data_IF_219747387525
#
_entry.id   IF_219747387525
#
_cell.length_a   1.000
_cell.length_b   1.000
_cell.length_c   1.000
_cell.angle_alpha   90.00
_cell.angle_beta   90.00
_cell.angle_gamma   90.00
#
_symmetry.space_group_name_H-M   'P 1'
#
loop_
_entity.id
_entity.type
_entity.pdbx_description
1 polymer ?
#
# COMPACT_ATOMS: atom_id res chain seq x y z
N UNK A 1 11.89 24.74 -0.81
CA UNK A 1 12.61 24.95 -0.49
C UNK A 1 12.19 25.91 0.60
N UNK A 2 11.88 25.19 2.01
CA UNK A 2 11.34 26.01 3.07
C UNK A 2 12.82 26.17 4.14
N UNK A 3 14.13 26.02 3.78
CA UNK A 3 15.24 25.81 4.51
C UNK A 3 14.81 25.25 5.90
N UNK A 4 14.46 24.07 5.65
CA UNK A 4 14.67 22.84 6.53
C UNK A 4 15.68 21.52 6.19
N UNK A 5 16.30 20.88 7.18
CA UNK A 5 17.40 19.60 6.17
C UNK A 5 16.23 18.33 6.95
N UNK A 6 16.30 17.52 5.87
CA UNK A 6 15.51 16.70 5.62
C UNK A 6 16.37 15.34 6.01
N UNK A 7 16.12 14.43 6.84
CA UNK A 7 16.58 13.40 6.80
C UNK A 7 15.83 11.98 6.64
N UNK A 8 15.72 11.35 5.72
CA UNK A 8 14.82 10.47 5.31
C UNK A 8 15.42 9.12 6.32
N UNK A 9 14.62 8.17 6.95
CA UNK A 9 14.54 6.90 7.28
C UNK A 9 13.77 5.84 6.64
N UNK A 10 14.02 4.92 5.73
CA UNK A 10 13.78 3.93 5.47
C UNK A 10 13.46 2.99 6.18
N UNK A 11 12.25 2.85 6.71
CA UNK A 11 11.72 1.80 8.11
C UNK A 11 10.33 0.93 6.21
N UNK A 12 10.61 -0.35 6.31
CA UNK A 12 10.06 -1.46 5.46
C UNK A 12 8.49 -1.50 6.04
N UNK A 13 8.62 -1.67 7.52
CA UNK A 13 7.49 -2.05 8.19
C UNK A 13 6.64 -0.86 8.92
N UNK A 14 5.18 -1.33 9.11
CA UNK A 14 4.35 -0.10 9.54
C UNK A 14 4.89 0.21 11.18
N UNK A 15 4.66 -1.14 11.49
CA UNK A 15 4.25 -1.05 12.69
C UNK A 15 5.99 0.13 13.60
N UNK A 16 7.26 -0.90 13.27
CA UNK A 16 8.29 0.12 13.81
C UNK A 16 7.68 1.75 13.20
N UNK A 17 7.37 1.88 12.10
CA UNK A 17 7.10 3.65 11.90
C UNK A 17 6.58 4.08 13.19
N UNK A 18 4.99 3.73 13.24
CA UNK A 18 4.25 3.81 13.97
C UNK A 18 4.48 4.06 15.36
N UNK A 19 5.59 3.31 16.03
CA UNK A 19 6.55 3.38 16.88
C UNK A 19 7.26 3.97 16.81
N UNK A 20 8.01 4.87 16.44
CA UNK A 20 9.40 6.15 16.00
C UNK A 20 8.51 7.04 15.85
N UNK A 21 7.17 7.33 15.66
CA UNK A 21 6.26 8.45 15.61
C UNK A 21 6.14 8.42 17.02
N UNK A 22 5.46 7.55 17.85
CA UNK A 22 4.32 7.73 19.08
C UNK A 22 6.08 8.02 20.14
N UNK A 23 7.13 7.86 19.70
CA UNK A 23 8.52 8.07 20.66
C UNK A 23 9.12 8.98 20.29
N UNK A 24 8.65 9.58 19.07
CA UNK A 24 9.61 11.05 19.08
C UNK A 24 10.81 10.85 18.16
N UNK A 25 10.85 9.60 17.69
CA UNK A 25 12.30 8.99 16.93
C UNK A 25 12.43 9.18 15.35
N UNK A 26 10.67 9.51 14.57
CA UNK A 26 10.17 9.69 13.46
C UNK A 26 9.46 10.98 13.60
N UNK A 27 9.76 12.22 12.95
CA UNK A 27 8.44 13.79 12.99
C UNK A 27 7.42 13.33 12.21
N UNK A 28 7.57 12.77 11.52
CA UNK A 28 6.51 12.60 10.38
C UNK A 28 6.55 11.35 9.41
N UNK A 29 5.80 11.24 8.89
CA UNK A 29 5.09 9.72 8.28
C UNK A 29 4.48 10.33 7.28
N UNK A 30 4.60 10.44 5.85
CA UNK A 30 4.14 11.14 4.27
C UNK A 30 2.94 10.41 3.55
N UNK A 31 2.91 9.03 4.52
CA UNK A 31 2.46 7.95 3.19
C UNK A 31 1.36 7.35 3.90
N UNK A 32 0.39 7.59 5.24
CA UNK A 32 -0.34 6.89 5.87
C UNK A 32 -1.48 5.86 5.37
N UNK A 33 -1.85 4.87 5.95
CA UNK A 33 -3.24 4.80 5.90
C UNK A 33 -3.92 4.47 7.19
N UNK A 34 -4.00 5.48 7.51
CA UNK A 34 -5.26 5.15 9.25
C UNK A 34 -6.70 4.72 8.91
N UNK A 35 -6.79 4.97 8.47
CA UNK A 35 -8.37 4.56 8.06
C UNK A 35 -9.04 3.11 8.39
N UNK A 36 -8.32 2.39 7.40
CA UNK A 36 -8.63 1.02 7.22
C UNK A 36 -7.30 -0.03 7.45
N UNK A 37 -6.73 -0.17 6.46
CA UNK A 37 -5.25 -0.86 6.22
C UNK A 37 -4.39 -1.05 7.35
N UNK A 38 -4.07 0.39 8.05
CA UNK A 38 -3.41 0.61 9.04
C UNK A 38 -3.91 1.11 10.41
N UNK A 39 -4.90 0.85 10.26
CA UNK A 39 -6.38 1.27 11.64
C UNK A 39 -6.07 0.76 12.84
N UNK A 40 -5.27 -0.45 13.06
CA UNK A 40 -4.56 -1.46 14.08
C UNK A 40 -3.36 -0.40 15.15
N UNK A 41 -2.73 0.15 13.95
CA UNK A 41 -1.54 0.46 14.16
C UNK A 41 -2.05 2.07 15.10
N UNK A 42 -2.76 2.58 14.00
CA UNK A 42 -3.59 4.21 14.62
C UNK A 42 -4.35 4.04 15.92
N UNK A 43 -4.72 3.03 15.98
CA UNK A 43 -5.96 3.07 17.29
C UNK A 43 -4.29 2.66 18.34
N UNK A 44 -3.59 1.76 18.52
CA UNK A 44 -2.58 1.61 19.27
C UNK A 44 -2.12 2.92 19.85
N UNK A 45 -1.84 3.93 18.83
CA UNK A 45 -0.92 5.06 18.77
C UNK A 45 -1.59 6.42 19.30
N UNK A 46 -2.68 5.98 18.50
CA UNK A 46 -3.72 7.58 18.64
C UNK A 46 -2.73 8.81 19.29
N UNK A 47 -2.99 8.41 20.47
CA UNK A 47 -2.73 9.91 21.52
C UNK A 47 -1.32 10.31 21.49
N UNK A 48 -0.45 9.83 20.40
CA UNK A 48 0.86 10.11 20.31
C UNK A 48 1.37 10.85 19.01
N UNK A 49 0.22 10.84 18.10
CA UNK A 49 0.23 10.93 16.58
C UNK A 49 -0.70 12.29 16.09
N UNK A 50 -0.77 13.35 15.74
CA UNK A 50 -1.09 14.19 14.99
C UNK A 50 -1.43 14.13 13.53
N UNK A 51 -2.73 13.72 13.49
CA UNK A 51 -2.91 13.62 11.64
C UNK A 51 -3.07 15.41 10.95
N UNK A 52 -2.07 15.66 10.12
CA UNK A 52 -1.86 16.60 9.90
C UNK A 52 -2.92 16.90 8.25
N UNK A 53 -3.56 16.04 7.65
CA UNK A 53 -4.41 15.85 7.16
C UNK A 53 -4.45 15.20 5.84
N UNK A 54 -5.72 14.76 5.30
CA UNK A 54 -5.49 13.93 4.04
C UNK A 54 -5.11 14.49 2.48
N UNK A 55 -4.06 13.65 2.23
CA UNK A 55 -3.75 14.33 0.51
C UNK A 55 -4.40 14.21 -0.39
N UNK A 56 -4.47 12.45 -0.35
CA UNK A 56 -5.59 11.69 -1.55
C UNK A 56 -6.52 11.28 -0.94
N UNK A 57 -7.70 10.87 -1.59
CA UNK A 57 -8.97 10.25 -0.66
C UNK A 57 -9.21 8.96 -1.55
N UNK A 58 -8.80 8.72 -2.31
CA UNK A 58 -9.11 6.97 -3.11
C UNK A 58 -7.77 6.33 -2.86
N UNK A 59 -7.22 6.07 -2.17
CA UNK A 59 -6.15 5.13 -1.95
C UNK A 59 -7.10 3.55 -1.61
N UNK A 60 -6.53 2.56 -2.54
CA UNK A 60 -7.10 1.30 -2.81
C UNK A 60 -6.25 -0.27 -2.71
N UNK A 61 -6.59 -0.44 -2.02
CA UNK A 61 -5.83 -2.18 -2.38
C UNK A 61 -6.39 -2.82 -3.60
N UNK A 62 -5.29 -3.50 -4.28
CA UNK A 62 -5.90 -4.55 -5.23
C UNK A 62 -5.04 -5.71 -5.41
N UNK A 63 -5.41 -6.63 -5.78
CA UNK A 63 -4.80 -8.15 -6.24
C UNK A 63 -4.88 -7.82 -8.07
N UNK A 64 -3.65 -7.58 -8.62
CA UNK A 64 -3.36 -7.40 -9.95
C UNK A 64 -2.96 -8.31 -10.81
N UNK A 65 -3.01 -8.68 -12.23
CA UNK A 65 -2.38 -8.93 -13.02
C UNK A 65 -2.10 -8.50 -14.43
N UNK A 66 -0.89 -8.66 -15.31
CA UNK A 66 -0.95 -7.49 -16.37
C UNK A 66 -2.03 -7.76 -17.18
N UNK A 67 -2.28 -6.85 -18.07
CA UNK A 67 -2.38 -6.65 -19.43
C UNK A 67 -3.51 -7.51 -19.75
N UNK A 68 -2.31 -8.31 -20.69
CA UNK A 68 -2.86 -9.49 -21.15
C UNK A 68 -3.32 -10.82 -20.71
N UNK A 69 -3.45 -10.87 -19.47
CA UNK A 69 -3.92 -11.73 -18.22
C UNK A 69 -5.33 -12.12 -18.96
N UNK A 70 -5.67 -13.05 -19.37
CA UNK A 70 -7.45 -13.41 -19.47
C UNK A 70 -8.20 -13.55 -18.05
N UNK A 71 -7.57 -13.63 -16.96
CA UNK A 71 -7.99 -13.24 -15.31
C UNK A 71 -8.92 -12.14 -15.31
N UNK A 72 -10.12 -11.94 -15.11
CA UNK A 72 -10.95 -10.63 -14.90
C UNK A 72 -11.40 -10.62 -13.45
N UNK A 73 -11.36 -11.41 -12.81
CA UNK A 73 -11.45 -11.67 -11.34
C UNK A 73 -10.82 -12.17 -10.31
N UNK A 74 -10.86 -12.33 -8.92
CA UNK A 74 -10.14 -13.26 -8.11
C UNK A 74 -10.75 -14.16 -8.04
N UNK A 75 -11.98 -14.51 -8.39
CA UNK A 75 -12.69 -15.88 -8.78
C UNK A 75 -11.89 -16.73 -9.61
N UNK A 76 -11.57 -15.90 -10.64
CA UNK A 76 -11.10 -16.48 -11.94
C UNK A 76 -9.67 -17.15 -11.64
N UNK A 77 -8.48 -16.84 -10.56
CA UNK A 77 -7.20 -17.34 -10.00
C UNK A 77 -7.26 -18.76 -10.03
N UNK A 78 -8.43 -19.27 -9.52
CA UNK A 78 -8.31 -21.19 -9.00
C UNK A 78 -8.44 -21.97 -10.35
N UNK A 79 -9.21 -21.39 -11.25
CA UNK A 79 -9.23 -22.29 -12.70
C UNK A 79 -7.63 -21.64 -13.50
N UNK A 80 -6.99 -20.77 -13.28
CA UNK A 80 -6.09 -19.92 -13.62
C UNK A 80 -4.49 -20.65 -12.78
N UNK A 81 -5.12 -21.77 -11.34
CA UNK A 81 -3.76 -21.72 -10.49
C UNK A 81 -2.70 -22.21 -11.17
N UNK A 82 -2.37 -23.03 -11.70
CA UNK A 82 -0.84 -24.14 -12.67
C UNK A 82 -0.31 -22.81 -13.38
N UNK A 83 -1.24 -21.77 -14.19
CA UNK A 83 -0.58 -20.82 -15.09
C UNK A 83 0.50 -19.63 -14.56
N UNK A 84 -0.19 -19.45 -13.01
CA UNK A 84 0.53 -18.95 -12.06
C UNK A 84 1.50 -19.49 -11.03
N UNK A 85 2.35 -20.90 -11.47
CA UNK A 85 2.60 -21.55 -10.83
C UNK A 85 2.39 -22.06 -9.37
N UNK A 86 0.80 -22.21 -9.04
CA UNK A 86 0.02 -22.02 -7.68
C UNK A 86 0.34 -20.87 -6.61
N UNK A 87 0.88 -19.64 -7.23
CA UNK A 87 1.24 -18.47 -5.84
C UNK A 87 1.05 -17.23 -6.49
N UNK A 88 0.54 -16.86 -5.33
CA UNK A 88 0.23 -15.51 -5.57
C UNK A 88 1.38 -14.91 -4.72
N UNK A 89 2.21 -13.32 -5.44
CA UNK A 89 3.15 -12.80 -4.65
C UNK A 89 2.76 -11.34 -4.11
N UNK A 90 2.96 -11.39 -2.75
CA UNK A 90 2.61 -10.31 -1.83
C UNK A 90 3.77 -9.48 -1.32
N UNK A 91 3.43 -8.68 -0.58
CA UNK A 91 5.14 -7.36 0.09
C UNK A 91 5.31 -8.18 1.31
N UNK A 92 5.38 -7.28 2.14
CA UNK A 92 6.23 -7.74 3.54
C UNK A 92 5.09 -8.15 4.49
N UNK A 93 5.41 -8.91 4.98
CA UNK A 93 4.78 -9.73 6.35
C UNK A 93 3.91 -8.97 7.07
N UNK A 94 5.00 -7.53 7.32
CA UNK A 94 3.92 -6.54 8.20
C UNK A 94 2.93 -5.26 7.58
N UNK A 95 3.09 -5.45 6.20
CA UNK A 95 2.14 -4.72 5.60
C UNK A 95 0.52 -4.87 5.79
N UNK A 96 -0.16 -4.15 5.62
CA UNK A 96 -1.85 -4.20 5.83
C UNK A 96 -2.08 -4.80 4.77
N UNK A 97 -2.08 -4.84 3.37
CA UNK A 97 -2.41 -5.68 2.52
C UNK A 97 -2.23 -7.17 2.24
N UNK A 98 -0.73 -7.46 3.17
CA UNK A 98 -0.42 -8.58 3.65
C UNK A 98 -1.33 -9.27 4.37
N UNK A 99 -1.86 -8.53 5.40
CA UNK A 99 -2.68 -8.70 6.34
C UNK A 99 -3.77 -9.19 5.58
N UNK A 100 -4.69 -8.11 5.33
CA UNK A 100 -5.89 -8.12 4.67
C UNK A 100 -6.20 -9.09 3.31
N UNK A 101 -5.09 -9.48 2.55
CA UNK A 101 -4.80 -10.68 1.71
C UNK A 101 -4.88 -12.14 2.63
N UNK A 102 -4.27 -12.27 3.38
CA UNK A 102 -4.56 -13.45 4.14
C UNK A 102 -5.51 -13.71 5.21
N UNK A 103 -6.07 -12.83 5.88
CA UNK A 103 -6.93 -12.78 6.81
C UNK A 103 -8.21 -12.75 6.07
N UNK A 104 -8.33 -12.19 5.32
CA UNK A 104 -9.75 -11.53 4.29
C UNK A 104 -10.07 -12.44 3.39
N UNK A 105 -8.82 -11.66 1.86
CA UNK A 105 -9.08 -11.97 0.74
C UNK A 105 -8.84 -14.01 0.28
N UNK A 106 -7.88 -14.51 1.05
CA UNK A 106 -7.38 -16.01 0.58
C UNK A 106 -8.71 -16.77 0.99
N UNK A 107 -9.09 -16.97 2.20
CA UNK A 107 -10.48 -17.07 2.89
C UNK A 107 -11.62 -16.55 1.94
N UNK A 108 -12.06 -15.66 2.06
CA UNK A 108 -13.26 -15.43 1.26
C UNK A 108 -13.60 -16.22 -0.20
N UNK A 109 -12.35 -16.04 -0.94
CA UNK A 109 -11.96 -16.84 -2.69
C UNK A 109 -11.52 -18.37 -2.55
N UNK A 110 -11.60 -18.90 -1.06
CA UNK A 110 -11.16 -20.06 -1.15
C UNK A 110 -10.07 -20.03 -1.68
N UNK A 111 -8.53 -19.87 -1.61
CA UNK A 111 -7.65 -19.56 -2.06
C UNK A 111 -6.41 -20.36 -1.35
N UNK A 112 -6.85 -21.38 -0.49
CA UNK A 112 -5.63 -21.28 1.07
C UNK A 112 -4.95 -22.85 0.24
N UNK A 113 -5.40 -23.03 -0.80
CA UNK A 113 -4.51 -24.30 -2.14
C UNK A 113 -3.39 -23.05 -2.23
N UNK A 114 -3.37 -22.12 -2.81
CA UNK A 114 -2.05 -21.24 -3.41
C UNK A 114 -1.57 -21.12 -2.72
N UNK A 115 -0.06 -20.92 -2.74
CA UNK A 115 1.14 -20.04 -1.64
C UNK A 115 1.28 -18.63 -1.95
N UNK A 116 0.94 -18.03 -1.07
CA UNK A 116 0.79 -16.75 -0.94
C UNK A 116 2.10 -15.98 -0.07
N UNK A 117 3.38 -15.90 -1.39
CA UNK A 117 4.65 -15.77 -0.82
C UNK A 117 4.51 -14.30 -0.88
N UNK A 118 5.44 -13.85 0.51
CA UNK A 118 5.56 -12.57 1.36
C UNK A 118 7.19 -12.27 0.83
N UNK A 119 7.28 -11.22 0.33
CA UNK A 119 9.06 -10.88 0.61
C UNK A 119 8.66 -9.25 1.01
N UNK A 120 9.87 -8.41 -0.10
CA UNK A 120 9.89 -7.29 0.15
C UNK A 120 9.25 -6.70 -1.15
N UNK A 121 8.14 -5.13 -1.11
CA UNK A 121 7.84 -4.67 -1.80
C UNK A 121 8.68 -4.58 -3.15
N UNK A 122 9.97 -4.54 -3.29
CA UNK A 122 11.12 -4.68 -4.13
C UNK A 122 11.03 -5.88 -4.46
N UNK A 123 11.66 -6.60 -3.51
CA UNK A 123 11.25 -8.32 -4.29
C UNK A 123 9.63 -8.89 -5.28
N UNK A 124 8.61 -8.18 -4.50
CA UNK A 124 7.57 -8.52 -5.07
C UNK A 124 7.64 -8.11 -6.70
N UNK A 125 7.61 -6.67 -6.96
CA UNK A 125 8.32 -5.94 -8.06
C UNK A 125 9.19 -6.41 -9.43
N UNK A 126 10.26 -7.21 -8.59
CA UNK A 126 11.33 -7.88 -9.40
C UNK A 126 10.83 -9.07 -10.05
N UNK A 127 10.04 -9.61 -9.29
CA UNK A 127 9.63 -11.29 -9.67
C UNK A 127 8.38 -10.42 -10.93
N UNK A 128 7.83 -9.68 -10.47
CA UNK A 128 6.58 -8.99 -11.07
C UNK A 128 6.73 -8.45 -12.73
N UNK A 129 8.45 -7.98 -12.57
CA UNK A 129 8.99 -7.10 -13.88
C UNK A 129 9.55 -8.67 -14.77
N UNK A 130 9.99 -9.65 -14.01
CA UNK A 130 10.82 -10.83 -15.07
C UNK A 130 9.68 -11.76 -15.48
N UNK A 131 8.13 -11.50 -14.99
CA UNK A 131 6.75 -12.32 -15.49
C UNK A 131 6.32 -11.51 -16.41
N UNK A 132 6.48 -9.89 -16.23
CA UNK A 132 6.35 -9.01 -17.29
C UNK A 132 6.92 -9.37 -18.85
N UNK A 133 7.88 -9.37 -18.36
CA UNK A 133 9.31 -9.39 -19.78
C UNK A 133 8.97 -10.70 -20.20
N UNK A 134 8.62 -11.77 -19.64
CA UNK A 134 8.19 -13.38 -20.15
C UNK A 134 7.01 -13.45 -20.82
N UNK A 135 5.96 -12.35 -20.47
CA UNK A 135 4.94 -12.61 -20.70
C UNK A 135 3.93 -14.09 -19.75
N UNK A 136 4.65 -13.72 -18.91
CA UNK A 136 4.35 -15.12 -18.15
C UNK A 136 2.59 -14.64 -17.28
N UNK A 137 2.02 -15.46 -17.32
CA UNK A 137 0.78 -14.94 -16.16
C UNK A 137 1.59 -15.00 -14.53
N UNK A 138 0.90 -13.95 -14.04
CA UNK A 138 1.25 -13.11 -12.47
C UNK A 138 -0.10 -13.34 -11.83
N UNK A 139 0.22 -13.30 -10.59
CA UNK A 139 -1.16 -12.19 -9.16
C UNK A 139 -0.03 -11.96 -8.63
N UNK A 140 0.01 -10.24 -8.24
CA UNK A 140 0.42 -9.88 -6.96
C UNK A 140 -0.93 -8.90 -6.58
N UNK A 141 -0.46 -8.28 -5.68
CA UNK A 141 -0.66 -7.40 -4.54
C UNK A 141 -0.17 -6.20 -4.73
N UNK A 142 -1.35 -4.96 -5.13
CA UNK A 142 -0.94 -3.89 -5.46
C UNK A 142 -1.84 -3.02 -4.19
N UNK A 143 -1.64 -1.61 -4.54
CA UNK A 143 -2.19 -0.55 -4.16
C UNK A 143 -2.37 0.59 -5.33
N UNK A 144 -3.47 1.23 -4.83
CA UNK A 144 -3.93 2.78 -5.72
C UNK A 144 -3.58 3.72 -4.66
N UNK A 145 -2.61 4.90 -5.05
CA UNK A 145 -2.16 5.22 -6.41
C UNK A 145 -0.66 4.28 -5.97
N UNK A 146 -0.36 3.80 -6.92
CA UNK A 146 1.09 3.33 -7.20
C UNK A 146 1.63 3.33 -8.98
N UNK A 147 3.34 3.78 -8.83
CA UNK A 147 3.60 3.77 -10.32
C UNK A 147 3.72 2.72 -11.06
N UNK A 148 3.76 1.70 -10.06
CA UNK A 148 4.06 0.10 -10.87
C UNK A 148 2.85 -0.25 -11.39
N UNK A 149 1.87 -0.18 -11.28
CA UNK A 149 0.55 -0.28 -12.38
C UNK A 149 0.41 0.22 -13.51
N UNK A 150 1.36 1.05 -14.15
CA UNK A 150 1.50 2.27 -15.32
C UNK A 150 2.18 1.20 -16.23
N UNK A 151 3.68 1.16 -15.28
CA UNK A 151 4.75 1.24 -15.78
C UNK A 151 4.80 -0.40 -16.33
N UNK A 152 4.07 -1.39 -15.79
CA UNK A 152 4.03 -2.71 -16.09
C UNK A 152 3.14 -3.01 -16.69
N UNK A 153 2.23 -1.75 -16.85
CA UNK A 153 0.44 -2.36 -17.88
C UNK A 153 0.07 -3.14 -16.72
N UNK A 154 -0.76 -2.95 -15.50
CA UNK A 154 -1.19 -3.46 -14.62
C UNK A 154 -2.80 -3.94 -14.40
N UNK A 155 -3.30 -4.38 -15.32
CA UNK A 155 -4.57 -3.94 -14.47
C UNK A 155 -5.71 -5.28 -13.32
N UNK A 156 -6.37 -4.14 -12.28
CA UNK A 156 -6.97 -4.72 -11.20
C UNK A 156 -7.89 -5.92 -11.20
N UNK A 157 -7.98 -6.83 -10.33
CA UNK A 157 -9.06 -7.70 -10.62
C UNK A 157 -9.72 -7.65 -9.92
N UNK A 158 -11.17 -7.82 -10.28
CA UNK A 158 -12.64 -7.36 -9.43
C UNK A 158 -12.48 -8.21 -8.40
N UNK A 159 -12.96 -7.73 -7.27
CA UNK A 159 -13.00 -7.99 -6.00
C UNK A 159 -14.44 -8.06 -5.47
N UNK A 160 -15.87 -8.67 -6.14
CA UNK A 160 -16.89 -9.11 -5.95
C UNK A 160 -17.42 -9.28 -4.57
N UNK A 161 -16.79 -9.64 -4.05
CA UNK A 161 -16.71 -10.03 -2.47
C UNK A 161 -16.60 -9.13 -1.43
N UNK A 162 -15.72 -7.99 -1.99
CA UNK A 162 -15.32 -6.95 -1.43
C UNK A 162 -14.24 -7.11 0.05
N UNK A 163 -13.57 -8.45 -0.50
CA UNK A 163 -12.56 -8.79 0.19
C UNK A 163 -11.42 -7.83 0.71
N UNK A 164 -11.03 -6.62 0.10
CA UNK A 164 -9.95 -6.25 -0.05
C UNK A 164 -10.40 -4.91 0.46
N UNK A 165 -11.35 -4.61 0.83
CA UNK A 165 -12.08 -3.55 1.74
C UNK A 165 -12.66 -2.29 1.07
N UNK A 166 -12.83 -1.46 1.55
CA UNK A 166 -12.83 0.14 1.30
C UNK A 166 -12.03 1.04 0.23
N UNK A 167 -11.63 1.65 -0.47
CA UNK A 167 -10.72 2.80 -0.61
C UNK A 167 -10.89 3.70 0.93
N UNK A 168 -9.68 4.48 1.11
CA UNK A 168 -9.47 5.09 2.01
C UNK A 168 -8.77 6.33 1.92
N UNK A 169 -8.21 7.30 2.91
CA UNK A 169 -7.37 8.63 2.69
C UNK A 169 -5.86 8.19 2.50
N UNK A 170 -5.24 9.10 2.12
CA UNK A 170 -3.57 8.78 2.25
C UNK A 170 -3.50 10.17 3.62
N UNK A 171 -2.62 9.55 4.43
CA UNK A 171 -2.31 11.17 5.58
C UNK A 171 -0.93 11.56 5.68
N UNK A 172 -1.09 12.87 5.73
CA UNK A 172 0.55 12.58 6.71
C UNK A 172 -0.03 13.04 8.13
N UNK A 173 1.12 12.12 8.79
CA UNK A 173 0.62 11.88 10.27
C UNK A 173 2.07 12.62 10.78
N UNK A 174 2.13 13.15 11.99
CA UNK A 174 2.79 13.90 12.68
C UNK A 174 3.27 12.94 14.28
N UNK A 175 4.06 13.28 14.63
CA UNK A 175 4.31 12.79 16.00
C UNK A 175 3.74 13.64 17.19
N UNK A 176 3.53 13.60 18.59
CA UNK A 176 2.43 14.76 18.77
C UNK A 176 3.49 15.94 19.11
N UNK A 177 3.11 17.42 19.09
CA UNK A 177 3.49 18.09 19.25
C UNK A 177 3.63 18.63 17.75
N UNK A 178 4.08 18.19 16.82
CA UNK A 178 4.77 18.46 15.36
C UNK A 178 4.11 19.72 14.91
N UNK A 179 2.88 19.84 15.31
CA UNK A 179 2.10 20.96 14.39
C UNK A 179 2.84 22.55 15.30
N UNK A 180 2.58 22.16 16.78
CA UNK A 180 3.27 23.58 17.53
C UNK A 180 4.73 23.59 17.00
N UNK A 181 5.82 22.71 16.78
CA UNK A 181 6.96 22.20 16.60
C UNK A 181 7.09 23.34 15.86
N UNK A 182 6.34 22.87 14.32
CA UNK A 182 6.46 23.18 13.08
C UNK A 182 5.39 23.61 12.38
N UNK A 183 4.62 24.70 12.76
CA UNK A 183 3.44 25.38 12.56
C UNK A 183 3.27 25.32 11.07
N UNK A 184 4.24 26.11 10.20
CA UNK A 184 4.31 26.47 8.73
C UNK A 184 4.18 25.42 8.38
N UNK A 185 5.29 24.51 8.42
CA UNK A 185 4.89 23.04 7.70
C UNK A 185 3.60 22.00 7.76
N UNK A 186 2.85 22.14 9.10
CA UNK A 186 2.01 21.32 9.26
C UNK A 186 1.13 22.18 8.51
N UNK A 187 0.99 23.17 8.39
CA UNK A 187 -0.24 24.36 7.38
C UNK A 187 0.18 23.86 6.19
N UNK A 188 1.15 23.94 5.86
CA UNK A 188 1.66 23.76 4.46
C UNK A 188 0.75 21.90 4.06
N UNK A 189 1.32 21.26 4.91
CA UNK A 189 0.89 19.45 4.57
C UNK A 189 -0.45 19.72 4.30
N UNK A 190 -1.40 20.23 5.09
CA UNK A 190 -2.52 20.24 5.81
C UNK A 190 -3.58 20.87 4.21
N UNK A 191 -2.55 21.51 3.45
CA UNK A 191 -3.17 22.31 1.98
C UNK A 191 -2.63 21.40 1.15
N UNK A 192 -2.06 20.33 1.12
CA UNK A 192 -1.60 19.45 -0.56
C UNK A 192 -2.81 18.63 -0.39
N UNK A 193 -3.63 18.85 -1.75
CA UNK A 193 -4.24 17.35 -2.29
C UNK A 193 -4.31 17.41 -3.75
N UNK A 194 -4.00 15.80 -4.03
CA UNK A 194 -3.23 15.30 -5.04
C UNK A 194 -4.70 14.19 -5.97
N UNK A 195 -4.38 14.15 -7.11
CA UNK A 195 -5.11 13.67 -7.80
C UNK A 195 -4.44 12.37 -8.22
N UNK A 196 -4.54 11.10 -8.71
CA UNK A 196 -3.71 10.02 -9.24
C UNK A 196 -2.52 10.40 -10.53
N UNK A 197 -2.92 11.57 -10.92
CA UNK A 197 -1.96 11.95 -12.03
C UNK A 197 -0.44 12.62 -11.29
N UNK A 198 -0.93 13.47 -10.41
CA UNK A 198 -0.07 14.22 -9.71
C UNK A 198 0.74 13.42 -8.75
N UNK A 199 -0.02 12.19 -8.38
CA UNK A 199 0.61 11.39 -7.14
C UNK A 199 1.59 10.30 -8.00
N UNK A 200 1.25 9.94 -8.95
CA UNK A 200 1.78 9.01 -9.68
C UNK A 200 3.38 9.72 -10.46
N UNK A 201 3.30 11.01 -11.32
CA UNK A 201 4.41 11.74 -11.22
C UNK A 201 5.37 12.20 -10.32
N UNK A 202 4.97 12.14 -9.50
CA UNK A 202 6.01 12.37 -7.84
C UNK A 202 6.34 11.25 -8.05
N UNK A 203 6.04 9.72 -7.99
CA UNK A 203 6.74 8.39 -7.48
C UNK A 203 7.68 8.39 -9.05
N UNK A 204 7.76 8.96 -9.80
CA UNK A 204 8.49 8.49 -10.94
C UNK A 204 9.78 9.55 -10.80
#
# INVERSE_FOLDING_TARGET
>A
KAGYQIKLMDLSEAGPLYAGLSQGAVDLFPSAWPDVTQKSYMDKYRTYIEDLGTYYDSAQLCWSVPDYSSMQSIEDITSHASQIGNKIIGIEPGAGLTKVSQEDVIPAYGLEDLKFLTSSTTGMLAELKKAVDAKQEIVVTLWHPFWANTTYGMRDLKDPKGALGKGEGLHFLGREGFAQDYPEIAKWLGSIKMDEATYGSLED
#
